data_IF_509082224912
#
_entry.id   IF_509082224912
#
_cell.length_a   1.000
_cell.length_b   1.000
_cell.length_c   1.000
_cell.angle_alpha   90.00
_cell.angle_beta   90.00
_cell.angle_gamma   90.00
#
_symmetry.space_group_name_H-M   'P 1'
#
loop_
_entity.id
_entity.type
_entity.pdbx_description
1 polymer ?
#
# COMPACT_ATOMS: atom_id res chain seq x y z
N UNK A 1 -57.48 40.25 31.16
CA UNK A 1 -56.94 40.43 29.67
C UNK A 1 -56.05 39.60 28.77
N UNK A 2 -57.24 38.47 28.35
CA UNK A 2 -57.49 38.51 27.05
C UNK A 2 -56.32 37.80 25.99
N UNK A 3 -56.45 36.82 25.72
CA UNK A 3 -56.19 36.08 24.12
C UNK A 3 -54.71 36.38 24.26
N UNK A 4 -54.43 34.53 23.97
CA UNK A 4 -53.27 34.18 23.38
C UNK A 4 -53.51 33.90 22.01
N UNK A 5 -53.00 33.82 20.81
CA UNK A 5 -53.03 32.68 20.00
C UNK A 5 -51.93 32.34 19.82
N UNK A 6 -51.10 31.17 19.84
CA UNK A 6 -51.55 29.91 19.56
C UNK A 6 -51.46 30.02 17.91
N UNK A 7 -50.39 29.97 17.41
CA UNK A 7 -50.21 28.86 16.23
C UNK A 7 -50.89 28.59 15.50
N UNK A 8 -51.26 28.93 14.57
CA UNK A 8 -52.29 28.46 13.13
C UNK A 8 -51.83 29.30 12.39
N UNK A 9 -51.15 28.33 11.73
CA UNK A 9 -51.37 28.30 9.53
C UNK A 9 -50.32 27.10 9.12
N UNK A 10 -50.43 25.90 9.90
CA UNK A 10 -50.16 24.47 9.69
C UNK A 10 -51.57 24.16 9.18
N UNK A 11 -51.76 24.73 7.93
CA UNK A 11 -53.12 23.39 6.76
C UNK A 11 -53.11 24.00 5.79
N UNK A 12 -51.95 25.24 5.16
CA UNK A 12 -52.31 25.38 3.48
C UNK A 12 -51.94 23.84 2.72
N UNK A 13 -52.62 22.92 1.73
CA UNK A 13 -52.15 21.60 1.55
C UNK A 13 -51.24 22.35 0.54
N UNK A 14 -49.82 21.43 1.04
CA UNK A 14 -48.79 21.65 -0.47
C UNK A 14 -49.28 21.28 -1.77
N UNK A 15 -49.26 22.24 -2.50
CA UNK A 15 -50.03 21.80 -4.16
C UNK A 15 -49.76 20.33 -4.49
N UNK A 16 -50.19 19.69 -5.03
CA UNK A 16 -49.70 18.16 -5.61
C UNK A 16 -48.32 17.92 -6.38
N UNK A 17 -48.18 19.14 -7.16
CA UNK A 17 -47.11 19.43 -7.49
C UNK A 17 -45.58 19.47 -6.67
N UNK A 18 -45.69 19.82 -5.64
CA UNK A 18 -44.69 20.29 -4.60
C UNK A 18 -44.47 18.67 -3.81
N UNK A 19 -44.99 17.72 -3.78
CA UNK A 19 -45.14 16.75 -3.59
C UNK A 19 -44.23 15.69 -4.26
N UNK A 20 -44.40 15.85 -5.48
CA UNK A 20 -43.42 14.92 -6.82
C UNK A 20 -42.79 15.36 -6.81
N UNK A 21 -42.32 16.82 -6.50
CA UNK A 21 -40.96 17.63 -6.25
C UNK A 21 -39.84 17.00 -5.18
N UNK A 22 -40.55 17.06 -3.69
CA UNK A 22 -40.17 16.82 -2.90
C UNK A 22 -39.27 15.34 -3.19
N UNK A 23 -40.53 14.41 -3.55
CA UNK A 23 -40.05 13.24 -3.15
C UNK A 23 -39.03 12.56 -4.87
N UNK A 24 -38.62 13.74 -5.47
CA UNK A 24 -37.82 13.50 -7.11
C UNK A 24 -37.06 13.50 -5.94
N UNK A 25 -36.46 15.12 -5.04
CA UNK A 25 -35.53 14.99 -4.56
C UNK A 25 -34.91 14.46 -3.48
N UNK A 26 -35.62 13.67 -2.48
CA UNK A 26 -35.45 12.81 -2.06
C UNK A 26 -35.07 11.40 -2.92
N UNK A 27 -35.33 10.63 -3.76
CA UNK A 27 -35.12 10.26 -4.60
C UNK A 27 -33.79 9.73 -5.36
N UNK A 28 -32.83 11.57 -5.82
CA UNK A 28 -31.77 11.44 -6.35
C UNK A 28 -30.85 11.98 -5.03
N UNK A 29 -31.20 12.14 -4.05
CA UNK A 29 -30.29 12.26 -2.34
C UNK A 29 -29.95 11.23 -2.15
N UNK A 30 -30.99 10.15 -2.07
CA UNK A 30 -30.74 8.64 -2.26
C UNK A 30 -29.63 8.16 -2.92
N UNK A 31 -29.65 8.25 -4.10
CA UNK A 31 -28.89 7.90 -5.34
C UNK A 31 -27.29 8.26 -5.11
N UNK A 32 -27.47 9.42 -4.84
CA UNK A 32 -26.05 10.02 -4.71
C UNK A 32 -25.67 9.15 -3.36
N UNK A 33 -25.93 9.13 -2.33
CA UNK A 33 -25.54 8.38 -0.67
C UNK A 33 -25.26 6.94 -1.45
N UNK A 34 -26.06 6.41 -2.50
CA UNK A 34 -26.02 4.72 -2.52
C UNK A 34 -24.53 5.24 -3.56
N UNK A 35 -24.02 6.08 -4.36
CA UNK A 35 -22.70 5.77 -4.93
C UNK A 35 -21.58 6.25 -4.37
N UNK A 36 -22.18 7.19 -3.39
CA UNK A 36 -20.84 7.13 -2.49
C UNK A 36 -20.63 6.49 -1.63
N UNK A 37 -21.41 5.56 -1.17
CA UNK A 37 -21.73 4.58 0.03
C UNK A 37 -20.55 2.95 -0.96
N UNK A 38 -21.27 3.20 -2.08
CA UNK A 38 -20.70 1.81 -2.98
C UNK A 38 -18.65 2.07 -3.42
N UNK A 39 -18.14 3.27 -3.52
CA UNK A 39 -17.41 3.86 -3.39
C UNK A 39 -16.12 3.48 -2.28
N UNK A 40 -16.95 4.03 -1.48
CA UNK A 40 -16.08 3.64 0.07
C UNK A 40 -16.22 2.29 0.42
N UNK A 41 -16.89 1.31 -0.04
CA UNK A 41 -17.05 0.27 0.12
C UNK A 41 -16.11 -0.55 -0.58
N UNK A 42 -15.98 0.10 -2.11
CA UNK A 42 -15.00 -0.50 -2.81
C UNK A 42 -13.55 -0.48 -2.26
N UNK A 43 -13.43 0.77 -2.32
CA UNK A 43 -11.71 0.89 -1.37
C UNK A 43 -11.84 -0.01 -0.19
N UNK A 44 -12.30 -0.04 0.86
CA UNK A 44 -12.53 -1.08 1.97
C UNK A 44 -12.39 -2.42 1.27
N UNK A 45 -12.96 -3.01 0.70
CA UNK A 45 -12.95 -4.18 -0.01
C UNK A 45 -11.59 -4.59 -0.32
N UNK A 46 -11.31 -3.48 -0.97
CA UNK A 46 -10.13 -3.71 -2.15
C UNK A 46 -8.69 -3.72 -0.69
N UNK A 47 -8.68 -3.20 -0.16
CA UNK A 47 -7.88 -3.10 1.18
C UNK A 47 -8.42 -4.50 2.43
N UNK A 48 -9.23 -5.12 2.41
CA UNK A 48 -9.33 -6.48 2.90
C UNK A 48 -8.84 -7.70 2.12
N UNK A 49 -9.12 -7.21 0.83
CA UNK A 49 -8.95 -8.23 -0.53
C UNK A 49 -7.34 -8.32 -0.47
N UNK A 50 -6.78 -6.99 -0.12
CA UNK A 50 -4.74 -6.93 -0.36
C UNK A 50 -4.47 -7.99 0.80
N UNK A 51 -5.25 -7.59 2.28
CA UNK A 51 -4.68 -8.42 3.25
C UNK A 51 -5.04 -9.37 3.59
N UNK A 52 -6.31 -10.27 3.14
CA UNK A 52 -6.77 -11.48 3.41
C UNK A 52 -5.99 -12.62 2.11
N UNK A 53 -5.86 -11.49 0.82
CA UNK A 53 -4.76 -13.13 0.14
C UNK A 53 -4.07 -13.04 0.46
N UNK A 54 -3.30 -14.05 0.80
CA UNK A 54 -1.74 -14.40 0.78
C UNK A 54 -1.02 -13.77 -0.45
N UNK A 55 -0.41 -13.02 -1.00
CA UNK A 55 0.52 -12.73 -1.96
C UNK A 55 1.22 -13.65 -2.38
N UNK A 56 1.47 -13.87 -3.52
CA UNK A 56 2.30 -15.43 -4.02
C UNK A 56 3.82 -14.38 -3.26
N UNK A 57 4.31 -15.55 -2.44
CA UNK A 57 5.33 -15.13 -1.09
C UNK A 57 6.21 -14.26 -2.23
N UNK A 58 6.65 -13.13 -2.13
CA UNK A 58 7.60 -12.38 -2.00
C UNK A 58 7.70 -12.06 -0.13
N UNK A 59 8.91 -12.95 0.26
CA UNK A 59 8.80 -12.99 2.20
C UNK A 59 9.10 -11.51 2.08
N UNK A 60 8.07 -10.77 2.84
CA UNK A 60 8.03 -9.71 3.51
C UNK A 60 8.08 -9.87 4.56
N UNK A 61 9.63 -10.44 5.17
CA UNK A 61 10.05 -10.25 7.15
C UNK A 61 9.96 -9.04 7.39
N UNK A 62 8.76 -8.57 8.27
CA UNK A 62 9.07 -8.04 9.07
C UNK A 62 9.83 -7.37 9.65
N UNK A 63 10.23 -6.15 9.21
CA UNK A 63 11.57 -5.24 9.93
C UNK A 63 11.39 -5.02 11.17
N UNK A 64 11.77 -6.11 11.74
CA UNK A 64 12.28 -6.12 13.34
C UNK A 64 12.92 -4.88 13.33
N UNK A 65 12.66 -3.96 13.85
CA UNK A 65 13.40 -2.73 14.72
C UNK A 65 14.50 -3.14 15.61
N UNK A 66 15.63 -2.94 15.03
CA UNK A 66 16.68 -3.76 15.81
C UNK A 66 17.06 -2.80 16.77
N UNK A 67 17.36 -2.98 17.74
CA UNK A 67 18.17 -2.25 19.23
C UNK A 67 19.82 -1.99 18.02
N UNK A 68 19.91 -1.00 18.17
CA UNK A 68 21.44 -0.97 18.25
C UNK A 68 22.55 -1.86 19.41
N UNK A 69 23.15 -2.77 18.84
CA UNK A 69 23.95 -3.44 19.84
C UNK A 69 25.46 -3.43 19.75
N UNK A 70 26.00 -2.97 20.84
CA UNK A 70 27.91 -2.83 20.49
C UNK A 70 28.31 -4.05 19.90
N UNK A 71 27.96 -5.08 19.93
CA UNK A 71 27.97 -6.59 19.75
C UNK A 71 28.72 -6.34 18.32
N UNK A 72 29.65 -7.14 17.75
CA UNK A 72 30.46 -7.60 16.34
C UNK A 72 28.88 -8.00 15.15
N UNK A 73 28.54 -7.55 14.17
CA UNK A 73 27.20 -8.13 13.19
C UNK A 73 27.87 -9.00 13.03
N UNK A 74 27.95 -10.80 13.05
CA UNK A 74 27.89 -11.43 11.95
C UNK A 74 26.67 -11.97 11.68
N UNK A 75 27.30 -12.18 10.21
CA UNK A 75 26.32 -12.79 8.98
C UNK A 75 26.96 -13.38 7.85
N UNK A 76 26.04 -13.23 7.18
CA UNK A 76 26.09 -14.52 6.00
C UNK A 76 25.46 -14.09 4.47
N UNK A 77 26.12 -13.78 3.93
CA UNK A 77 25.85 -13.28 2.47
C UNK A 77 25.35 -14.25 1.31
N UNK A 78 24.71 -15.02 1.35
CA UNK A 78 24.10 -16.44 0.55
C UNK A 78 24.27 -15.95 -0.64
N UNK A 79 25.57 -16.07 -1.88
CA UNK A 79 25.34 -15.48 -2.95
C UNK A 79 25.15 -17.24 -3.78
N UNK A 80 24.56 -16.57 -5.22
CA UNK A 80 24.46 -17.82 -6.30
C UNK A 80 25.39 -19.06 -6.47
N UNK A 81 25.22 -20.28 -6.55
CA UNK A 81 26.04 -21.10 -6.82
C UNK A 81 26.86 -20.50 -8.34
N UNK A 82 28.20 -20.86 -8.71
CA UNK A 82 29.09 -20.31 -9.67
C UNK A 82 29.22 -19.39 -9.67
N UNK A 83 29.06 -18.15 -8.60
CA UNK A 83 29.28 -16.83 -8.73
C UNK A 83 30.38 -16.52 -8.64
N UNK A 84 31.12 -15.83 -9.04
CA UNK A 84 32.65 -15.43 -8.87
C UNK A 84 33.06 -14.41 -8.38
N UNK A 85 33.34 -13.33 -7.36
CA UNK A 85 33.46 -12.18 -6.91
C UNK A 85 34.80 -11.49 -7.67
N UNK A 86 34.52 -10.68 -8.02
CA UNK A 86 35.63 -9.53 -9.03
C UNK A 86 35.83 -8.47 -8.34
N UNK A 87 34.50 -8.06 -7.91
CA UNK A 87 34.99 -6.70 -6.43
C UNK A 87 34.00 -6.75 -5.38
N UNK A 88 34.48 -5.94 -4.34
CA UNK A 88 33.26 -5.38 -2.96
C UNK A 88 33.26 -3.98 -3.18
N UNK A 89 32.39 -3.23 -2.67
CA UNK A 89 32.02 -2.32 -2.34
C UNK A 89 31.26 -1.71 -0.93
N UNK A 90 31.64 -0.81 -0.35
CA UNK A 90 30.60 -0.52 0.79
C UNK A 90 30.27 0.53 1.10
N UNK A 91 28.96 1.14 1.23
CA UNK A 91 27.42 1.98 1.23
C UNK A 91 27.30 1.94 2.47
N UNK A 92 27.53 2.47 3.06
CA UNK A 92 26.46 2.74 4.55
C UNK A 92 26.74 1.17 4.90
N UNK A 93 24.88 0.87 5.31
CA UNK A 93 24.60 -0.74 5.79
C UNK A 93 25.33 -1.41 4.71
N UNK A 94 25.27 -1.27 3.36
CA UNK A 94 25.46 -1.88 2.30
C UNK A 94 26.48 -1.98 1.68
N UNK A 95 26.33 -3.79 1.12
CA UNK A 95 27.58 -4.27 0.45
C UNK A 95 27.62 -4.51 -0.79
N UNK A 96 27.90 -4.31 -1.54
CA UNK A 96 27.68 -5.29 -3.26
C UNK A 96 28.80 -5.53 -3.77
N UNK A 97 28.60 -6.73 -3.94
CA UNK A 97 29.37 -7.89 -4.49
C UNK A 97 29.51 -7.97 -5.91
N UNK A 98 30.43 -7.20 -6.95
CA UNK A 98 30.34 -7.18 -8.36
C UNK A 98 30.88 -8.83 -8.48
N UNK A 99 30.58 -9.47 -9.74
CA UNK A 99 31.05 -10.62 -10.40
C UNK A 99 30.85 -10.71 -11.32
N UNK A 100 31.00 -12.17 -11.76
CA UNK A 100 30.25 -12.88 -12.45
C UNK A 100 29.73 -14.36 -12.50
N UNK A 101 28.80 -14.26 -13.28
CA UNK A 101 27.63 -15.38 -13.00
C UNK A 101 28.87 -17.07 -13.78
N UNK A 102 28.49 -17.90 -13.59
CA UNK A 102 29.23 -19.44 -14.24
C UNK A 102 29.41 -18.81 -15.84
N UNK A 103 28.24 -18.38 -16.17
CA UNK A 103 27.45 -18.17 -17.47
C UNK A 103 28.43 -16.91 -18.09
N UNK A 104 29.27 -16.39 -17.34
CA UNK A 104 30.50 -15.26 -17.78
C UNK A 104 29.33 -14.01 -17.32
N UNK A 105 28.33 -13.80 -17.15
CA UNK A 105 27.66 -12.41 -17.43
C UNK A 105 27.76 -11.55 -15.95
N UNK A 106 28.09 -10.77 -16.43
CA UNK A 106 28.57 -9.44 -15.14
C UNK A 106 27.17 -9.61 -14.49
N UNK A 107 27.18 -9.62 -13.49
CA UNK A 107 26.04 -9.24 -11.76
C UNK A 107 26.93 -8.48 -10.39
N UNK A 108 26.10 -7.73 -9.98
CA UNK A 108 25.91 -7.55 -9.02
C UNK A 108 24.87 -7.90 -8.06
N UNK A 109 25.05 -8.13 -6.32
CA UNK A 109 24.41 -8.22 -5.42
C UNK A 109 24.52 -7.52 -4.12
N UNK A 110 23.51 -7.33 -4.31
CA UNK A 110 23.28 -5.94 -3.03
C UNK A 110 22.87 -6.77 -1.53
N UNK A 111 23.76 -6.69 -0.67
CA UNK A 111 24.04 -6.94 0.27
C UNK A 111 23.29 -5.73 1.43
N UNK A 112 22.47 -6.40 2.07
CA UNK A 112 21.70 -5.06 3.42
C UNK A 112 22.10 -5.51 5.09
N UNK A 113 23.22 -5.21 5.00
CA UNK A 113 23.30 -5.33 6.97
C UNK A 113 22.76 -5.60 8.21
N UNK A 114 21.71 -4.69 8.06
CA UNK A 114 20.45 -4.40 8.76
C UNK A 114 19.57 -5.26 8.84
N UNK A 115 19.33 -5.57 7.87
CA UNK A 115 18.37 -7.06 7.39
C UNK A 115 18.72 -8.31 7.27
N UNK A 116 20.41 -8.04 6.72
CA UNK A 116 21.16 -9.26 6.65
C UNK A 116 20.76 -10.22 5.76
N UNK A 117 20.50 -9.68 4.57
CA UNK A 117 20.35 -10.23 3.33
C UNK A 117 20.93 -9.93 1.81
N UNK A 118 20.80 -10.53 0.87
CA UNK A 118 20.81 -9.24 -0.38
C UNK A 118 19.47 -8.99 -0.92
N UNK A 119 19.19 -7.80 -0.98
CA UNK A 119 18.22 -6.93 -1.56
C UNK A 119 18.35 -6.61 -2.98
N UNK A 120 19.10 -6.83 -3.73
CA UNK A 120 19.21 -6.74 -5.12
C UNK A 120 19.65 -7.92 -5.63
N UNK A 121 19.34 -8.47 -7.08
CA UNK A 121 20.44 -9.35 -8.08
C UNK A 121 20.07 -8.33 -8.74
N UNK A 122 21.12 -7.88 -9.61
CA UNK A 122 21.57 -7.01 -10.90
C UNK A 122 21.98 -7.13 -11.73
N UNK A 123 21.75 -7.35 -12.96
CA UNK A 123 22.13 -7.92 -14.24
C UNK A 123 23.26 -6.52 -15.24
N UNK A 124 23.95 -6.22 -15.45
CA UNK A 124 25.23 -5.89 -15.78
C UNK A 124 25.18 -5.89 -16.90
N UNK A 125 24.57 -4.65 -18.01
CA UNK A 125 24.55 -5.52 -19.70
C UNK A 125 24.95 -3.62 -19.82
N UNK A 126 25.90 -3.90 -21.42
CA UNK A 126 26.45 -2.84 -22.03
C UNK A 126 25.32 -2.55 -23.04
N UNK A 127 24.78 -1.69 -23.39
CA UNK A 127 23.47 -0.87 -24.22
C UNK A 127 24.29 -0.38 -25.45
N UNK A 128 24.16 -0.62 -26.64
CA UNK A 128 24.74 -0.06 -28.03
C UNK A 128 24.22 1.43 -28.09
#
# INVERSE_FOLDING_TARGET
MSNAPEDDQDDKPLDPEMEKVRRKMVRLLAVSIGIMFVGVMAVLGAIVYKFTRPSPQQPVVAASQAVPSDAPVEAVAALPAGFTIAGIALDGNRIAFNGRMADGKLRVMLYDITTSRIVADIAVINRP
#
